data_IF_807352050013
#
_entry.id   IF_807352050013
#
_cell.length_a   1.000
_cell.length_b   1.000
_cell.length_c   1.000
_cell.angle_alpha   90.00
_cell.angle_beta   90.00
_cell.angle_gamma   90.00
#
_symmetry.space_group_name_H-M   'P 1'
#
loop_
_entity.id
_entity.type
_entity.pdbx_description
1 polymer ?
#
# COMPACT_ATOMS: atom_id res chain seq x y z
N UNK A 1 1.80 -11.29 -26.20
CA UNK A 1 2.70 -10.37 -24.99
C UNK A 1 2.17 -11.77 -24.02
N UNK A 2 2.92 -11.13 -22.74
CA UNK A 2 2.78 -12.19 -21.62
C UNK A 2 2.66 -11.07 -20.36
N UNK A 3 1.15 -11.36 -20.06
CA UNK A 3 1.29 -10.82 -18.50
C UNK A 3 2.00 -11.06 -17.49
N UNK A 4 2.34 -9.46 -16.95
CA UNK A 4 3.24 -9.96 -15.52
C UNK A 4 2.73 -10.94 -14.80
N UNK A 5 3.46 -12.18 -13.98
CA UNK A 5 2.83 -13.12 -13.25
C UNK A 5 3.17 -12.57 -12.17
N UNK A 6 2.80 -12.30 -11.10
CA UNK A 6 2.98 -12.22 -9.18
C UNK A 6 2.68 -12.96 -8.82
N UNK A 7 2.89 -13.00 -7.02
CA UNK A 7 2.48 -13.46 -6.06
C UNK A 7 2.53 -12.81 -4.98
N UNK A 8 1.40 -13.03 -3.76
CA UNK A 8 1.20 -12.48 -2.98
C UNK A 8 1.36 -13.27 -1.65
N UNK A 9 2.19 -12.72 -1.00
CA UNK A 9 2.94 -14.16 0.00
C UNK A 9 2.76 -13.35 1.34
N UNK A 10 2.50 -13.98 2.33
CA UNK A 10 2.53 -13.44 4.00
C UNK A 10 3.72 -12.98 4.07
N UNK A 11 4.21 -11.59 4.88
CA UNK A 11 5.18 -11.28 5.01
C UNK A 11 6.20 -11.99 5.82
N UNK A 12 6.97 -12.12 5.72
CA UNK A 12 8.38 -12.67 6.53
C UNK A 12 9.49 -11.44 6.99
N UNK A 13 10.14 -11.84 8.30
CA UNK A 13 11.16 -10.45 8.47
C UNK A 13 12.48 -10.79 7.62
N UNK A 14 12.04 -11.97 7.00
CA UNK A 14 13.64 -11.87 6.19
C UNK A 14 13.11 -11.43 4.88
N UNK A 15 12.59 -10.98 4.48
CA UNK A 15 11.66 -10.17 3.21
C UNK A 15 11.85 -8.38 3.52
N UNK A 16 12.87 -8.48 4.56
CA UNK A 16 12.83 -7.15 5.57
C UNK A 16 13.96 -5.87 4.49
N UNK A 17 15.32 -7.02 3.81
CA UNK A 17 15.64 -6.52 3.29
C UNK A 17 15.40 -5.65 1.76
N UNK A 18 15.09 -6.89 1.02
CA UNK A 18 14.46 -6.63 -0.17
C UNK A 18 13.27 -5.29 -0.49
N UNK A 19 12.11 -5.79 0.69
CA UNK A 19 11.34 -4.62 0.74
C UNK A 19 11.91 -3.01 0.87
N UNK A 20 12.61 -2.69 1.63
CA UNK A 20 13.64 -2.01 1.86
C UNK A 20 14.33 -1.46 0.45
N UNK A 21 14.70 -2.51 -0.26
CA UNK A 21 15.46 -2.03 -1.53
C UNK A 21 14.57 -1.46 -2.33
N UNK A 22 13.30 -2.11 -2.49
CA UNK A 22 12.20 -1.80 -3.45
C UNK A 22 11.37 -0.64 -3.01
N UNK A 23 10.99 -0.66 -1.99
CA UNK A 23 10.39 0.72 -1.80
C UNK A 23 11.41 2.34 -1.95
N UNK A 24 12.65 2.32 -1.70
CA UNK A 24 13.67 3.12 -1.92
C UNK A 24 13.94 3.43 -3.68
N UNK A 25 13.44 2.55 -4.44
CA UNK A 25 13.28 2.94 -5.55
C UNK A 25 11.90 3.38 -6.03
N UNK A 26 11.30 3.59 -5.20
CA UNK A 26 10.27 5.11 -4.78
C UNK A 26 10.28 5.87 -4.53
N UNK A 27 11.61 6.43 -3.92
CA UNK A 27 12.29 7.33 -3.50
C UNK A 27 13.40 8.50 -4.39
N UNK A 28 12.75 9.99 -4.35
CA UNK A 28 12.23 10.65 -3.35
C UNK A 28 10.81 11.07 -4.46
N UNK A 29 10.38 10.11 -5.41
CA UNK A 29 8.93 10.62 -6.37
C UNK A 29 7.68 10.11 -5.59
N UNK A 30 8.13 8.39 -4.82
CA UNK A 30 6.14 8.70 -4.03
C UNK A 30 6.70 8.67 -2.93
N UNK A 31 7.47 8.26 -2.14
CA UNK A 31 7.56 8.35 -0.88
C UNK A 31 8.98 9.12 -0.32
N UNK A 32 8.94 9.91 1.11
CA UNK A 32 9.99 10.75 0.93
C UNK A 32 11.06 9.72 2.05
N UNK A 33 12.51 10.03 1.75
CA UNK A 33 13.37 9.29 1.89
C UNK A 33 13.27 9.29 3.52
N UNK A 34 13.01 9.87 4.67
CA UNK A 34 13.10 10.22 5.86
C UNK A 34 12.06 8.84 6.34
N UNK A 35 11.03 8.34 5.29
CA UNK A 35 10.05 7.34 5.74
C UNK A 35 10.18 5.99 5.56
N UNK A 36 11.74 5.70 5.28
CA UNK A 36 12.34 4.36 5.60
C UNK A 36 12.15 4.04 7.21
N UNK A 37 13.02 4.51 7.78
CA UNK A 37 12.55 4.42 9.57
C UNK A 37 11.10 3.97 9.60
N UNK A 38 10.39 4.20 9.15
CA UNK A 38 8.68 4.78 9.74
C UNK A 38 8.09 3.25 9.02
N UNK A 39 9.00 2.97 7.77
CA UNK A 39 8.27 1.77 7.30
C UNK A 39 8.98 0.49 8.26
N UNK A 40 10.46 0.51 8.16
CA UNK A 40 11.04 -0.46 9.14
C UNK A 40 9.87 -0.62 10.39
N UNK A 41 9.68 0.56 11.17
CA UNK A 41 9.26 0.14 12.33
C UNK A 41 8.08 -0.45 12.20
N UNK A 42 6.84 -0.29 10.72
CA UNK A 42 6.11 -0.53 10.84
C UNK A 42 5.66 -2.36 10.53
N UNK A 43 6.76 -2.26 9.89
CA UNK A 43 7.44 -4.13 9.44
C UNK A 43 7.75 -4.85 10.68
N UNK A 44 8.01 -4.23 11.63
CA UNK A 44 9.09 -5.04 12.90
C UNK A 44 7.12 -5.23 14.31
N UNK A 45 6.30 -4.11 13.60
CA UNK A 45 5.01 -3.87 14.22
C UNK A 45 4.11 -5.05 14.47
N UNK A 46 3.99 -6.19 13.73
CA UNK A 46 3.83 -7.58 13.43
C UNK A 46 2.24 -7.85 13.75
N UNK A 47 1.38 -6.38 13.46
CA UNK A 47 -0.04 -6.12 13.69
C UNK A 47 -0.76 -6.03 12.63
N UNK A 48 -0.46 -6.23 11.41
CA UNK A 48 -0.87 -5.70 10.56
C UNK A 48 -0.88 -7.58 9.54
N UNK A 49 -1.89 -6.75 8.60
CA UNK A 49 -2.14 -8.34 7.39
C UNK A 49 -1.13 -7.63 6.13
N UNK A 50 0.08 -8.23 6.25
CA UNK A 50 1.27 -7.57 5.10
C UNK A 50 1.67 -8.64 4.19
N UNK A 51 2.03 -8.45 3.03
CA UNK A 51 1.80 -8.87 2.09
C UNK A 51 3.36 -9.11 1.07
N UNK A 52 4.21 -9.73 0.96
CA UNK A 52 5.26 -9.32 0.47
C UNK A 52 4.80 -9.86 -1.57
N UNK A 53 5.19 -8.85 -2.02
CA UNK A 53 4.78 -9.40 -4.26
C UNK A 53 6.53 -9.62 -4.23
N UNK A 54 6.18 -10.99 -5.12
CA UNK A 54 7.12 -11.98 -6.10
C UNK A 54 7.10 -12.35 -7.39
N UNK A 55 7.70 -11.67 -8.14
CA UNK A 55 7.79 -12.36 -9.51
C UNK A 55 7.74 -13.81 -9.19
N UNK A 56 7.93 -14.02 -11.07
CA UNK A 56 7.95 -15.81 -11.22
C UNK A 56 9.39 -15.77 -11.15
N UNK A 57 10.79 -15.26 -10.93
CA UNK A 57 11.83 -15.44 -10.03
C UNK A 57 11.99 -15.56 -9.01
N UNK A 58 10.71 -15.60 -8.32
CA UNK A 58 11.14 -15.15 -6.65
C UNK A 58 11.96 -13.70 -6.29
N UNK A 59 11.73 -12.60 -6.75
CA UNK A 59 12.34 -11.62 -6.71
C UNK A 59 11.55 -10.50 -6.34
N UNK A 60 11.68 -10.15 -5.21
CA UNK A 60 10.31 -8.92 -4.40
C UNK A 60 10.27 -7.67 -4.74
N UNK A 61 9.32 -7.82 -5.80
CA UNK A 61 8.77 -6.61 -6.36
C UNK A 61 7.35 -5.69 -5.98
N UNK A 62 7.28 -5.86 -5.14
CA UNK A 62 6.32 -4.95 -4.16
C UNK A 62 6.14 -5.46 -2.30
N UNK A 63 5.40 -4.27 -1.87
CA UNK A 63 4.75 -4.68 -0.77
C UNK A 63 3.39 -4.20 -0.44
N UNK A 64 2.15 -4.21 0.36
CA UNK A 64 0.95 -3.94 0.68
C UNK A 64 0.29 -4.66 1.78
N UNK A 65 -0.18 -4.04 2.11
CA UNK A 65 -1.66 -4.74 3.34
C UNK A 65 -2.89 -4.40 4.13
N UNK A 66 -3.29 -4.27 5.44
CA UNK A 66 -4.05 -3.64 5.16
C UNK A 66 -3.81 -3.91 6.83
N UNK A 67 -4.78 -3.04 8.25
CA UNK A 67 -5.12 -3.19 9.23
C UNK A 67 -6.17 -2.81 9.64
N UNK A 68 -6.99 -3.82 10.08
CA UNK A 68 -8.21 -3.58 10.63
C UNK A 68 -8.38 -2.30 12.11
N UNK A 69 -9.38 -1.70 12.18
CA UNK A 69 -9.72 -0.65 13.28
C UNK A 69 -11.24 -0.81 13.13
N UNK A 70 -11.60 -2.29 13.58
CA UNK A 70 -12.92 -2.52 13.87
C UNK A 70 -14.36 -2.16 15.02
N UNK A 71 -13.48 -2.05 15.89
CA UNK A 71 -14.29 -1.29 17.28
C UNK A 71 -14.54 0.18 16.67
N UNK A 72 -13.29 0.67 15.68
CA UNK A 72 -13.56 2.29 15.13
C UNK A 72 -14.43 2.32 13.95
N UNK A 73 -14.57 0.79 13.64
CA UNK A 73 -15.41 1.35 11.70
C UNK A 73 -14.81 0.95 10.82
N UNK A 74 -13.23 0.96 10.90
CA UNK A 74 -12.73 1.63 9.11
C UNK A 74 -11.58 0.08 8.87
N UNK A 75 -10.91 0.09 8.38
CA UNK A 75 -9.25 -0.75 7.69
C UNK A 75 -8.65 0.23 6.94
N UNK A 76 -7.54 0.22 6.84
CA UNK A 76 -6.46 1.04 6.33
C UNK A 76 -5.72 0.10 5.33
N UNK A 77 -5.67 0.27 3.90
CA UNK A 77 -4.50 -0.13 3.29
C UNK A 77 -2.87 0.44 3.50
N UNK A 78 -1.70 -0.22 3.98
CA UNK A 78 -0.85 0.33 4.34
C UNK A 78 0.40 0.16 3.18
N UNK A 79 1.01 1.17 3.03
CA UNK A 79 2.71 0.56 2.66
C UNK A 79 2.18 -0.07 1.41
N UNK A 80 1.59 0.87 0.86
CA UNK A 80 1.39 -0.04 -0.99
C UNK A 80 2.48 0.01 -1.76
N UNK A 81 3.74 0.15 -2.68
CA UNK A 81 4.52 -0.06 -3.08
C UNK A 81 5.14 -1.03 -4.34
N UNK A 82 5.29 -0.86 -5.05
CA UNK A 82 5.99 -1.64 -5.89
C UNK A 82 6.90 -1.14 -6.80
N UNK A 83 8.22 -2.26 -7.49
CA UNK A 83 9.15 -1.79 -8.54
C UNK A 83 8.98 -0.67 -9.55
N UNK A 84 9.61 0.37 -9.91
CA UNK A 84 8.89 1.22 -10.79
C UNK A 84 9.18 0.77 -12.24
N UNK A 85 9.82 -0.57 -12.03
CA UNK A 85 9.76 -1.28 -13.50
C UNK A 85 8.60 -1.97 -13.80
N UNK A 86 7.48 -2.33 -12.61
CA UNK A 86 6.52 -3.16 -12.87
C UNK A 86 4.99 -2.15 -13.33
N UNK A 87 5.42 -0.83 -13.20
CA UNK A 87 4.02 0.41 -13.05
C UNK A 87 3.02 0.35 -14.01
N UNK A 88 2.34 0.49 -13.86
CA UNK A 88 1.24 0.48 -15.38
C UNK A 88 0.81 -0.69 -15.75
N UNK A 89 1.16 -2.05 -14.71
CA UNK A 89 0.51 -3.32 -15.45
C UNK A 89 -0.89 -3.79 -14.13
N UNK A 90 -1.20 -3.11 -13.90
CA UNK A 90 -2.75 -3.62 -13.16
C UNK A 90 -2.20 -4.40 -12.02
N UNK A 91 -0.76 -4.45 -11.70
CA UNK A 91 -0.79 -5.04 -10.26
C UNK A 91 -1.02 -4.56 -9.36
N UNK A 92 -0.81 -2.85 -8.82
CA UNK A 92 -1.45 -2.20 -7.77
C UNK A 92 -3.21 -2.13 -7.79
N UNK A 93 -3.76 -2.52 -8.72
CA UNK A 93 -5.09 -2.58 -8.91
C UNK A 93 -5.41 -3.93 -7.88
N UNK A 94 -4.90 -4.93 -8.62
CA UNK A 94 -5.12 -6.10 -8.12
C UNK A 94 -4.92 -6.83 -6.39
N UNK A 95 -3.24 -5.54 -6.01
CA UNK A 95 -3.26 -5.60 -4.67
C UNK A 95 -4.59 -5.10 -3.74
N UNK A 96 -5.18 -3.76 -4.54
CA UNK A 96 -6.11 -2.99 -3.67
C UNK A 96 -7.15 -3.52 -3.71
N UNK A 97 -7.75 -4.86 -4.80
CA UNK A 97 -9.10 -5.51 -4.99
C UNK A 97 -8.40 -7.43 -3.85
N UNK A 98 -7.31 -7.47 -3.63
CA UNK A 98 -7.11 -8.64 -2.90
C UNK A 98 -7.01 -8.04 -1.58
N UNK A 99 -7.23 -6.52 -0.86
CA UNK A 99 -6.98 -6.34 0.55
C UNK A 99 -9.13 -6.34 0.66
N UNK A 100 -9.65 -5.33 -0.68
CA UNK A 100 -11.06 -5.28 -0.23
C UNK A 100 -11.80 -6.76 -0.65
N UNK A 101 -11.07 -7.83 -0.61
CA UNK A 101 -11.68 -9.01 -0.31
C UNK A 101 -11.13 -9.47 0.59
N UNK A 102 -10.41 -9.19 1.60
CA UNK A 102 -10.05 -9.78 3.13
C UNK A 102 -11.36 -8.54 4.02
N UNK A 103 -11.15 -7.53 3.58
CA UNK A 103 -11.57 -6.61 4.53
C UNK A 103 -13.01 -6.59 4.90
N UNK A 104 -13.64 -7.09 3.45
CA UNK A 104 -15.13 -7.31 3.45
C UNK A 104 -15.93 -8.47 4.39
N UNK A 105 -15.03 -9.16 4.83
CA UNK A 105 -16.24 -10.42 5.50
C UNK A 105 -15.88 -9.63 7.01
N UNK A 106 -15.21 -8.57 7.24
CA UNK A 106 -15.38 -8.05 8.82
C UNK A 106 -16.23 -6.74 8.71
N UNK A 107 -17.41 -7.16 9.43
CA UNK A 107 -18.61 -6.54 9.00
C UNK A 107 -18.74 -5.63 9.98
N UNK A 108 -18.28 -5.02 11.01
CA UNK A 108 -17.55 -4.36 11.67
C UNK A 108 -17.52 -3.11 10.79
N UNK A 109 -16.35 -3.43 9.48
CA UNK A 109 -15.41 -2.39 9.06
C UNK A 109 -16.64 -1.79 7.75
N UNK A 110 -17.02 -0.37 7.76
CA UNK A 110 -17.67 0.16 7.34
C UNK A 110 -16.75 1.27 6.01
N UNK A 111 -15.66 1.38 5.95
CA UNK A 111 -15.14 1.91 5.20
C UNK A 111 -13.41 1.82 4.75
N UNK A 112 -12.87 2.14 4.03
CA UNK A 112 -12.13 1.67 4.10
C UNK A 112 -10.49 2.93 3.48
N UNK A 113 -9.70 3.29 4.47
CA UNK A 113 -9.00 4.23 4.07
C UNK A 113 -7.47 4.54 3.79
N UNK A 114 -6.90 5.06 2.66
CA UNK A 114 -5.67 4.89 1.87
C UNK A 114 -5.19 6.47 2.32
N UNK A 115 -4.26 6.26 3.18
CA UNK A 115 -3.29 7.87 3.31
C UNK A 115 -2.18 8.25 2.07
N UNK A 116 -2.13 8.83 1.18
CA UNK A 116 -1.28 8.53 0.03
C UNK A 116 -0.79 9.80 0.04
N UNK A 117 -0.08 10.58 -1.64
CA UNK A 117 0.40 11.98 -2.07
C UNK A 117 -0.46 12.23 -2.80
N UNK A 118 -0.12 13.19 -3.69
CA UNK A 118 -1.02 13.66 -4.68
C UNK A 118 -0.62 13.42 -6.03
N UNK A 119 0.65 12.54 -5.78
CA UNK A 119 1.13 11.91 -6.94
C UNK A 119 0.05 10.84 -7.40
N UNK A 120 -0.32 9.70 -6.41
CA UNK A 120 -0.48 8.76 -6.27
C UNK A 120 -1.88 8.48 -5.85
N UNK A 121 -2.89 9.96 -5.65
CA UNK A 121 -4.17 10.08 -4.81
C UNK A 121 -5.63 8.99 -6.23
N UNK A 122 -4.91 9.57 -7.88
CA UNK A 122 -6.05 9.41 -9.05
C UNK A 122 -5.47 8.05 -9.28
N UNK A 123 -5.29 7.23 -8.76
CA UNK A 123 -5.11 6.16 -9.19
C UNK A 123 -6.29 5.15 -7.92
N UNK A 124 -6.29 5.82 -7.31
CA UNK A 124 -7.15 5.31 -5.81
C UNK A 124 -8.63 5.85 -6.14
N UNK A 125 -8.62 7.06 -7.41
CA UNK A 125 -9.68 7.34 -7.12
C UNK A 125 -10.54 6.68 -8.46
N UNK A 126 -9.87 6.20 -9.31
CA UNK A 126 -10.38 5.34 -10.09
C UNK A 126 -10.93 3.86 -9.94
N UNK A 127 -10.20 3.70 -8.69
CA UNK A 127 -10.80 2.32 -7.91
C UNK A 127 -12.32 2.93 -7.32
N UNK A 128 -12.51 3.66 -7.08
CA UNK A 128 -13.57 4.37 -6.20
C UNK A 128 -13.56 4.73 -4.68
N UNK A 129 -12.06 5.37 -4.64
CA UNK A 129 -11.81 5.67 -3.57
C UNK A 129 -11.76 7.21 -3.80
N UNK A 130 -12.91 7.92 -2.55
CA UNK A 130 -12.36 9.67 -2.86
C UNK A 130 -11.81 10.67 -1.54
N UNK A 131 -11.24 11.07 -2.33
CA UNK A 131 -10.48 12.70 -1.29
C UNK A 131 -11.27 12.82 -0.59
N UNK A 132 -10.39 12.84 0.74
CA UNK A 132 -11.26 13.35 1.99
C UNK A 132 -10.29 14.55 2.79
N UNK A 133 -9.37 14.43 2.66
CA UNK A 133 -8.05 15.51 3.49
C UNK A 133 -6.78 15.31 2.45
N UNK A 134 -7.01 16.53 2.70
CA UNK A 134 -5.18 17.12 2.33
C UNK A 134 -4.38 17.94 3.38
N UNK A 135 -2.71 17.67 3.44
CA UNK A 135 -2.35 18.42 4.37
C UNK A 135 -0.95 18.48 3.69
N UNK A 136 -0.50 19.70 3.10
CA UNK A 136 0.40 20.11 2.49
C UNK A 136 2.18 19.61 3.21
N UNK A 137 2.92 19.25 2.60
CA UNK A 137 3.72 19.06 3.02
C UNK A 137 4.24 18.01 4.15
N UNK A 138 2.94 16.83 4.65
CA UNK A 138 2.87 15.81 5.39
C UNK A 138 4.18 14.84 5.31
N UNK A 139 4.27 14.66 4.03
CA UNK A 139 5.47 13.11 4.23
C UNK A 139 6.84 14.36 3.82
N UNK A 140 7.10 14.80 3.57
CA UNK A 140 8.19 15.67 3.29
C UNK A 140 8.04 17.06 2.04
N UNK A 141 9.17 17.83 2.07
CA UNK A 141 8.52 18.77 1.30
C UNK A 141 8.05 18.47 -0.44
N UNK A 142 7.28 19.35 -0.70
CA UNK A 142 6.86 18.71 -2.17
C UNK A 142 5.57 17.51 -2.23
N UNK A 143 5.69 16.61 -1.10
CA UNK A 143 4.69 15.38 -0.75
C UNK A 143 3.83 15.56 0.23
N UNK A 144 3.12 16.01 -0.82
CA UNK A 144 1.33 16.09 0.22
C UNK A 144 0.81 15.09 0.83
N UNK A 145 0.24 15.14 2.02
CA UNK A 145 -0.85 14.33 2.43
C UNK A 145 -2.23 14.32 1.54
N UNK A 146 -2.64 12.60 1.04
CA UNK A 146 -3.74 12.43 0.32
C UNK A 146 -4.49 11.45 0.73
N UNK A 147 -5.40 11.98 1.90
CA UNK A 147 -6.18 10.72 2.50
C UNK A 147 -7.65 10.47 1.56
N UNK A 148 -7.93 9.35 0.97
CA UNK A 148 -8.73 9.02 0.28
C UNK A 148 -9.76 7.90 1.07
N UNK A 149 -10.84 7.60 1.10
CA UNK A 149 -11.91 6.55 1.27
C UNK A 149 -12.72 6.42 0.61
N UNK A 150 -13.48 5.06 0.74
CA UNK A 150 -13.78 4.31 0.26
C UNK A 150 -14.97 3.20 1.41
N UNK A 151 -16.39 3.99 1.16
CA UNK A 151 -17.64 3.31 1.72
C UNK A 151 -17.25 1.79 1.13
N UNK A 152 -17.81 0.34 2.26
CA UNK A 152 -17.91 -0.94 2.08
C UNK A 152 -19.20 -1.02 3.34
N UNK A 153 -20.22 -1.66 3.33
CA UNK A 153 -21.60 -2.40 3.62
C UNK A 153 -22.49 -1.46 3.79
#
# INVERSE_FOLDING_TARGET
>A
MNELQVTFNPYRISDNAELSRVIKLNMPTFFDPDEIEDYLRFLNSQKQFYFTVHDENKKVVGGFGYSLFSSEGFAKIDWIFFDPKIHGQGIGSKAVRFCESQILPHKAVKKIVITTSQKTSAFFEKLDYRLEKTQADFWGKGLHLHQVVKSIG
#
